data_IF_717932027318
#
_entry.id   IF_717932027318
#
_cell.length_a   1.000
_cell.length_b   1.000
_cell.length_c   1.000
_cell.angle_alpha   90.00
_cell.angle_beta   90.00
_cell.angle_gamma   90.00
#
_symmetry.space_group_name_H-M   'P 1'
#
loop_
_entity.id
_entity.type
_entity.pdbx_description
1 polymer ?
#
# COMPACT_ATOMS: atom_id res chain seq x y z
N UNK A 1 25.59 3.02 12.74
CA UNK A 1 24.27 2.61 12.91
C UNK A 1 23.69 3.49 13.43
N UNK A 2 22.40 4.10 13.51
CA UNK A 2 21.64 5.53 14.00
C UNK A 2 20.26 5.15 14.17
N UNK A 3 19.77 5.80 14.42
CA UNK A 3 18.51 5.95 14.72
C UNK A 3 17.30 5.58 13.04
N UNK A 4 16.40 5.10 13.57
CA UNK A 4 15.55 4.56 12.20
C UNK A 4 14.11 4.00 12.50
N UNK A 5 13.72 4.81 12.01
CA UNK A 5 12.05 4.51 12.15
C UNK A 5 11.31 2.87 11.84
N UNK A 6 10.31 2.92 13.25
CA UNK A 6 9.82 1.16 13.22
C UNK A 6 9.33 1.29 11.58
N UNK A 7 10.13 -0.28 11.18
CA UNK A 7 9.16 -1.37 10.18
C UNK A 7 7.81 -0.91 9.61
N UNK A 8 6.52 -1.07 10.37
CA UNK A 8 5.70 -0.51 9.68
C UNK A 8 5.43 1.04 9.72
N UNK A 9 6.43 1.60 9.72
CA UNK A 9 6.15 3.51 9.55
C UNK A 9 5.43 4.10 8.17
N UNK A 10 6.14 3.28 7.43
CA UNK A 10 5.35 3.91 6.08
C UNK A 10 4.00 3.83 5.99
N UNK A 11 3.88 2.82 6.32
CA UNK A 11 2.05 2.06 6.02
C UNK A 11 1.32 3.89 6.51
N UNK A 12 1.42 4.37 7.54
CA UNK A 12 0.49 5.53 8.40
C UNK A 12 0.52 7.00 6.79
N UNK A 13 1.36 6.89 5.94
CA UNK A 13 1.52 7.31 5.02
C UNK A 13 -0.02 6.85 3.62
N UNK A 14 0.03 5.50 3.70
CA UNK A 14 -0.81 5.04 2.69
C UNK A 14 -1.69 5.89 2.42
N UNK A 15 -2.12 6.47 3.54
CA UNK A 15 -4.07 7.14 3.47
C UNK A 15 -3.77 8.18 2.97
N UNK A 16 -2.05 9.04 2.78
CA UNK A 16 -2.33 10.19 1.78
C UNK A 16 -1.86 9.77 0.45
N UNK A 17 -1.95 8.69 -0.10
CA UNK A 17 -1.68 8.47 -1.69
C UNK A 17 -2.94 7.93 -2.31
N UNK A 18 -3.26 8.99 -3.11
CA UNK A 18 -4.29 8.95 -4.17
C UNK A 18 -4.06 7.74 -4.46
N UNK A 19 -5.47 6.91 -4.69
CA UNK A 19 -5.59 5.80 -5.54
C UNK A 19 -6.64 6.34 -6.88
N UNK A 20 -6.36 5.68 -8.24
CA UNK A 20 -7.44 5.89 -9.37
C UNK A 20 -8.54 5.05 -8.91
N UNK A 21 -9.61 6.22 -9.19
CA UNK A 21 -10.85 5.02 -9.65
C UNK A 21 -10.58 4.13 -11.05
N UNK A 22 -10.91 3.36 -10.40
CA UNK A 22 -11.08 1.87 -11.71
C UNK A 22 -12.45 1.52 -11.81
N UNK A 23 -13.57 2.75 -11.61
CA UNK A 23 -14.73 2.06 -11.82
C UNK A 23 -14.95 1.10 -11.42
N UNK A 24 -15.19 0.19 -10.68
CA UNK A 24 -15.24 -1.00 -10.16
C UNK A 24 -16.78 -1.03 -9.95
N UNK A 25 -17.80 -1.93 -10.17
CA UNK A 25 -19.20 -1.84 -10.13
C UNK A 25 -19.06 -2.94 -9.45
N UNK A 26 -19.12 -3.16 -8.28
CA UNK A 26 -19.58 -4.60 -7.32
C UNK A 26 -19.59 -4.01 -5.81
N UNK A 27 -21.11 -3.60 -5.33
CA UNK A 27 -21.51 -4.09 -4.36
C UNK A 27 -21.53 -2.43 -3.25
N UNK A 28 -21.76 -2.04 -2.04
CA UNK A 28 -21.17 -1.13 -1.65
C UNK A 28 -20.62 -0.93 -0.50
N UNK A 29 -20.53 -1.89 0.02
CA UNK A 29 -19.01 -2.14 1.12
C UNK A 29 -18.00 -2.58 0.52
N UNK A 30 -16.82 -1.70 1.34
CA UNK A 30 -15.87 -2.03 1.27
C UNK A 30 -15.02 -3.07 2.48
N UNK A 31 -14.14 -3.44 2.77
CA UNK A 31 -13.36 -3.56 3.90
C UNK A 31 -11.79 -3.82 3.77
N UNK A 32 -11.18 -3.75 4.36
CA UNK A 32 -9.54 -4.22 4.51
C UNK A 32 -9.38 -5.46 4.68
N UNK A 33 -9.00 -6.68 3.37
CA UNK A 33 -8.66 -8.00 3.53
C UNK A 33 -7.45 -7.98 3.75
N UNK A 34 -6.65 -6.98 3.61
CA UNK A 34 -5.01 -7.29 4.20
C UNK A 34 -4.07 -6.65 3.72
N UNK A 35 -2.87 -6.48 4.11
CA UNK A 35 -1.47 -6.03 3.67
C UNK A 35 -0.12 -6.84 4.11
N UNK A 36 0.64 -6.51 2.83
CA UNK A 36 2.06 -7.00 3.24
C UNK A 36 2.77 -5.97 2.88
N UNK A 37 4.25 -5.93 3.57
CA UNK A 37 5.06 -4.44 3.75
C UNK A 37 6.38 -5.65 3.86
N UNK A 38 7.15 -5.02 2.14
CA UNK A 38 8.55 -5.22 2.84
C UNK A 38 9.47 -4.48 2.57
N UNK A 39 10.37 -4.46 3.78
CA UNK A 39 10.89 -3.38 4.00
C UNK A 39 12.65 -3.56 4.01
N UNK A 40 12.73 -2.73 2.88
CA UNK A 40 14.22 -2.92 1.79
C UNK A 40 15.05 -1.71 2.72
N UNK A 41 14.90 -0.62 2.59
CA UNK A 41 15.98 0.52 3.24
C UNK A 41 15.15 0.84 4.29
N UNK A 42 15.68 1.15 5.46
CA UNK A 42 15.10 1.75 6.76
C UNK A 42 15.63 3.08 6.75
N UNK A 43 13.79 3.54 6.89
CA UNK A 43 13.68 4.88 6.73
C UNK A 43 14.37 5.88 8.02
N UNK A 44 14.47 6.96 7.37
CA UNK A 44 16.00 7.95 8.88
C UNK A 44 14.98 9.06 9.10
N UNK A 45 15.55 9.48 10.37
CA UNK A 45 14.64 11.41 10.08
C UNK A 45 15.51 12.09 9.07
N UNK A 46 15.02 12.60 9.06
CA UNK A 46 15.47 13.57 7.54
C UNK A 46 14.77 12.98 6.20
N UNK A 47 14.60 12.07 6.40
CA UNK A 47 14.28 11.34 4.63
C UNK A 47 13.17 12.18 4.35
N UNK A 48 13.03 12.06 2.78
CA UNK A 48 12.01 12.73 2.20
C UNK A 48 11.60 11.68 1.35
N UNK A 49 9.91 10.83 1.70
CA UNK A 49 10.19 10.30 1.41
C UNK A 49 8.60 10.22 -0.09
N UNK A 50 8.76 9.72 -0.94
CA UNK A 50 8.20 9.94 -2.24
C UNK A 50 7.41 8.16 -2.34
N UNK A 51 6.49 8.39 -2.92
CA UNK A 51 5.45 7.43 -2.62
C UNK A 51 4.13 7.69 -4.12
N UNK A 52 4.59 5.94 -4.68
CA UNK A 52 3.77 5.81 -6.02
C UNK A 52 3.03 4.87 -5.78
N UNK A 53 1.99 4.46 -6.08
CA UNK A 53 0.88 3.87 -6.02
C UNK A 53 0.27 3.38 -7.41
N UNK A 54 0.19 2.05 -7.79
CA UNK A 54 -0.94 1.21 -8.64
C UNK A 54 -1.04 0.03 -7.96
N UNK A 55 -2.50 0.25 -9.11
CA UNK A 55 -3.52 -0.85 -9.73
C UNK A 55 -2.85 -2.61 -9.76
N UNK A 56 -2.23 -3.57 -9.00
CA UNK A 56 -1.95 -4.45 -8.70
C UNK A 56 -2.65 -5.61 -9.66
N UNK A 57 -3.66 -6.02 -9.07
CA UNK A 57 -5.33 -6.19 -10.06
C UNK A 57 -5.75 -6.94 -9.17
N UNK A 58 -7.15 -6.91 -9.79
CA UNK A 58 -8.50 -6.96 -9.52
C UNK A 58 -9.30 -8.73 -9.90
N UNK A 59 -9.62 -9.50 -8.73
CA UNK A 59 -9.72 -10.27 -8.97
C UNK A 59 -11.37 -10.90 -8.08
N UNK A 60 -12.15 -11.87 -7.95
CA UNK A 60 -13.21 -12.19 -7.30
C UNK A 60 -12.75 -13.46 -6.85
N UNK A 61 -13.17 -13.82 -5.48
CA UNK A 61 -13.79 -15.14 -5.15
C UNK A 61 -14.88 -15.34 -4.38
N UNK A 62 -15.91 -16.60 -4.54
CA UNK A 62 -17.10 -17.01 -3.73
C UNK A 62 -16.67 -17.78 -2.62
N UNK A 63 -16.81 -16.95 -1.62
CA UNK A 63 -17.73 -17.87 -0.28
C UNK A 63 -18.18 -18.26 0.16
N UNK A 64 -18.79 -18.83 1.20
CA UNK A 64 -20.19 -18.92 1.95
C UNK A 64 -21.23 -17.88 2.02
N UNK A 65 -20.73 -16.73 2.26
CA UNK A 65 -21.73 -15.29 2.18
C UNK A 65 -21.41 -15.04 0.88
N UNK A 66 -21.18 -15.28 -0.36
CA UNK A 66 -21.47 -14.46 -1.37
C UNK A 66 -19.91 -14.04 -2.14
N UNK A 67 -20.21 -13.52 -3.65
CA UNK A 67 -19.18 -13.05 -3.87
C UNK A 67 -18.27 -11.92 -3.41
N UNK A 68 -17.18 -12.21 -3.74
CA UNK A 68 -16.44 -10.74 -3.04
C UNK A 68 -15.28 -10.30 -4.03
N UNK A 69 -15.06 -9.08 -4.63
CA UNK A 69 -13.87 -8.40 -5.27
C UNK A 69 -12.76 -8.16 -5.05
N UNK A 70 -11.53 -8.06 -5.18
CA UNK A 70 -10.38 -8.22 -4.42
C UNK A 70 -9.92 -6.85 -5.33
N UNK A 71 -9.62 -5.53 -4.88
CA UNK A 71 -8.60 -4.71 -5.57
C UNK A 71 -7.04 -4.71 -4.91
N UNK A 72 -6.50 -5.07 -5.07
CA UNK A 72 -5.16 -5.51 -5.13
C UNK A 72 -4.26 -3.58 -5.24
N UNK A 73 -4.03 -3.01 -4.37
CA UNK A 73 -2.97 -1.86 -4.83
C UNK A 73 -1.29 -2.27 -4.23
N UNK A 74 -0.88 -1.52 -4.75
CA UNK A 74 1.09 -1.88 -4.58
C UNK A 74 1.28 -0.52 -4.57
N UNK A 75 1.90 -0.08 -3.44
CA UNK A 75 2.50 1.07 -3.33
C UNK A 75 4.15 0.56 -2.61
N UNK A 76 5.03 2.06 -3.24
CA UNK A 76 6.99 1.76 -3.49
C UNK A 76 6.40 3.42 -2.77
N UNK A 77 7.40 3.38 -1.64
CA UNK A 77 8.09 4.41 -1.00
C UNK A 77 9.75 4.73 -1.64
N UNK A 78 10.10 5.76 -1.76
CA UNK A 78 11.42 5.69 -1.64
C UNK A 78 12.13 7.01 -1.91
N UNK A 79 13.42 6.92 -1.20
CA UNK A 79 13.90 7.75 -0.14
C UNK A 79 14.67 8.86 -1.18
N UNK A 80 15.07 10.26 -0.82
CA UNK A 80 16.34 11.38 -1.61
C UNK A 80 16.94 11.34 -2.24
N UNK A 81 17.43 9.69 -2.07
CA UNK A 81 18.53 8.81 -2.84
C UNK A 81 18.26 8.20 -4.10
N UNK A 82 16.50 7.70 -4.19
CA UNK A 82 16.28 6.96 -5.05
C UNK A 82 16.17 5.41 -4.06
N UNK A 83 16.73 5.24 -2.84
CA UNK A 83 16.72 4.02 -2.58
C UNK A 83 15.08 3.49 -2.19
N UNK A 84 14.22 2.28 -2.46
CA UNK A 84 13.19 1.96 -2.41
C UNK A 84 13.47 1.28 -0.46
N UNK A 85 12.77 1.86 0.13
CA UNK A 85 12.20 2.00 1.38
C UNK A 85 11.57 1.21 1.88
N UNK A 86 10.53 0.94 1.37
CA UNK A 86 9.03 -0.30 1.17
C UNK A 86 8.41 -0.04 -0.13
#
# INVERSE_FOLDING_TARGET
GGLVAPPTFCNMFVNGVSRPDIKLEFGNVGLFAGQSIENLTPARPGDTLSAKTRLKEVYAKTGRSGKMVFAVWETQFTNQGGDTVA
#
